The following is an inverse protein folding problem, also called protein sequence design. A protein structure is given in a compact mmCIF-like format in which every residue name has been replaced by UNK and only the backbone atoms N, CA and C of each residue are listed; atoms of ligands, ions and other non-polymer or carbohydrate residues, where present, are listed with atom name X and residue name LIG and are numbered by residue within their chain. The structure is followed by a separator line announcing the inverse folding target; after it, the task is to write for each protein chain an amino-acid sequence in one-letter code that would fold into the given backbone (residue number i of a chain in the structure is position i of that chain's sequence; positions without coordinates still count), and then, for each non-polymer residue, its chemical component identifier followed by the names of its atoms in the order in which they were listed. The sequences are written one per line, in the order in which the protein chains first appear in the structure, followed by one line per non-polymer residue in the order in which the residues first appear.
data_IF_742774334710
#
_entry.id   IF_742774334710
#
_cell.length_a   1.000
_cell.length_b   1.000
_cell.length_c   1.000
_cell.angle_alpha   90.00
_cell.angle_beta   90.00
_cell.angle_gamma   90.00
#
_symmetry.space_group_name_H-M   'P 1'
#
loop_
_entity.id
_entity.type
_entity.pdbx_description
1 polymer ?
#
# COMPACT_ATOMS: atom_id res chain seq x y z
N UNK A 1 -1.10 6.67 -32.77
CA UNK A 1 -2.37 5.78 -32.56
C UNK A 1 -3.31 5.53 -30.78
N UNK A 2 -4.34 5.77 -31.13
CA UNK A 2 -5.00 5.53 -29.88
C UNK A 2 -5.00 4.08 -29.39
N UNK A 3 -4.78 3.93 -28.19
CA UNK A 3 -4.60 2.46 -27.99
C UNK A 3 -6.08 2.30 -26.95
N UNK A 4 -6.62 1.15 -28.07
CA UNK A 4 -8.61 1.34 -27.90
C UNK A 4 -8.35 0.22 -26.51
N UNK A 5 -8.84 0.63 -25.14
CA UNK A 5 -9.08 -0.07 -23.94
C UNK A 5 -10.05 -1.30 -24.45
N UNK A 6 -10.11 -2.39 -23.68
CA UNK A 6 -10.91 -3.77 -23.74
C UNK A 6 -12.06 -3.47 -22.74
N UNK A 7 -13.13 -3.84 -22.97
CA UNK A 7 -14.54 -4.11 -22.71
C UNK A 7 -14.50 -4.34 -20.69
N UNK A 8 -13.69 -4.60 -20.96
CA UNK A 8 -13.35 -4.87 -19.11
C UNK A 8 -11.97 -5.04 -18.88
N UNK A 9 -11.64 -4.55 -17.78
CA UNK A 9 -9.61 -4.74 -17.36
C UNK A 9 -9.17 -3.69 -17.51
N UNK A 10 -7.87 -3.73 -17.92
CA UNK A 10 -6.96 -2.41 -18.34
C UNK A 10 -5.78 -2.85 -18.92
N UNK A 11 -5.33 -1.52 -19.77
CA UNK A 11 -4.20 -1.93 -20.74
C UNK A 11 -3.03 -1.41 -19.94
N UNK A 12 -1.98 -2.34 -20.12
CA UNK A 12 -0.79 -2.09 -19.10
C UNK A 12 0.40 -1.01 -20.39
N UNK A 13 0.75 0.35 -20.83
CA UNK A 13 1.68 0.43 -21.49
C UNK A 13 2.92 0.88 -20.32
N UNK A 14 3.96 -0.04 -20.73
CA UNK A 14 5.34 -0.26 -20.41
C UNK A 14 6.09 0.83 -21.28
N UNK A 15 6.38 1.74 -20.58
CA UNK A 15 7.15 2.86 -21.19
C UNK A 15 8.69 3.13 -21.15
N UNK A 16 9.78 3.07 -21.62
CA UNK A 16 10.97 2.47 -22.17
C UNK A 16 11.60 3.10 -20.80
N UNK A 17 11.11 3.72 -19.95
CA UNK A 17 11.82 3.90 -18.23
C UNK A 17 11.45 3.38 -17.91
N UNK A 18 11.18 2.09 -17.95
CA UNK A 18 10.80 1.53 -16.76
C UNK A 18 9.32 1.65 -15.88
N UNK A 19 8.98 2.71 -16.55
CA UNK A 19 7.31 2.78 -15.78
C UNK A 19 6.29 2.18 -16.31
N UNK A 20 5.06 1.83 -15.46
CA UNK A 20 4.28 0.91 -15.97
C UNK A 20 2.78 1.74 -15.71
N UNK A 21 1.98 2.25 -16.61
CA UNK A 21 1.07 2.67 -16.76
C UNK A 21 -0.29 1.91 -16.90
N UNK A 22 -1.10 2.26 -16.13
CA UNK A 22 -2.36 1.22 -16.24
C UNK A 22 -3.09 2.39 -16.41
N UNK A 23 -4.33 1.91 -17.54
CA UNK A 23 -5.39 2.56 -17.86
C UNK A 23 -6.64 1.66 -17.95
N UNK A 24 -7.79 1.68 -16.92
CA UNK A 24 -8.38 1.65 -16.39
C UNK A 24 -9.72 2.26 -16.94
N UNK A 25 -10.64 1.44 -17.55
CA UNK A 25 -12.28 1.94 -17.64
C UNK A 25 -12.86 2.67 -16.68
N UNK A 26 -12.67 1.89 -15.47
CA UNK A 26 -13.52 2.20 -14.02
C UNK A 26 -12.32 2.40 -13.33
N UNK A 27 -11.65 2.84 -12.29
CA UNK A 27 -10.57 3.13 -11.52
C UNK A 27 -11.29 3.90 -10.40
N UNK A 28 -11.26 3.54 -9.08
CA UNK A 28 -11.50 4.09 -7.38
C UNK A 28 -10.56 5.23 -7.98
N UNK A 29 -11.53 6.89 -7.54
CA UNK A 29 -10.96 7.53 -6.85
C UNK A 29 -10.34 7.82 -5.58
N UNK A 30 -8.97 8.06 -4.82
CA UNK A 30 -8.65 7.83 -4.20
C UNK A 30 -7.41 9.20 -4.15
N UNK A 31 -7.25 8.98 -2.85
CA UNK A 31 -5.48 10.73 -2.57
C UNK A 31 -4.47 9.53 -2.49
N UNK A 32 -5.14 8.43 -1.31
CA UNK A 32 -3.90 7.16 -1.00
C UNK A 32 -4.11 5.91 -1.51
N UNK A 33 -3.53 5.54 -1.01
CA UNK A 33 -3.45 3.96 -1.42
C UNK A 33 -2.51 2.93 -0.80
N UNK A 34 -2.61 1.82 -0.37
CA UNK A 34 -1.43 0.97 -0.14
C UNK A 34 -1.40 -0.52 -1.11
N UNK A 35 -0.43 -0.71 -1.59
CA UNK A 35 0.06 -1.43 -2.55
C UNK A 35 1.08 -2.03 -2.07
N UNK A 36 0.43 -3.55 -2.53
CA UNK A 36 1.24 -5.19 -1.89
C UNK A 36 1.69 -5.64 -3.23
N UNK A 37 3.30 -6.32 -2.71
CA UNK A 37 3.82 -7.03 -4.51
C UNK A 37 3.77 -8.62 -3.49
N UNK A 38 3.61 -9.60 -4.17
CA UNK A 38 3.71 -11.25 -4.03
C UNK A 38 4.24 -11.60 -5.80
N UNK A 39 5.70 -11.41 -5.55
CA UNK A 39 6.42 -12.15 -6.92
C UNK A 39 5.79 -11.05 -8.00
N UNK A 40 4.85 -11.35 -9.02
CA UNK A 40 3.99 -10.47 -10.15
C UNK A 40 3.11 -9.76 -10.11
N UNK A 41 2.44 -10.65 -8.51
CA UNK A 41 1.27 -10.09 -8.73
C UNK A 41 1.13 -8.37 -8.08
N UNK A 42 0.37 -7.36 -8.13
CA UNK A 42 0.33 -6.40 -7.23
C UNK A 42 -1.22 -6.33 -6.57
N UNK A 43 -1.49 -6.54 -5.72
CA UNK A 43 -2.73 -6.27 -5.22
C UNK A 43 -2.53 -4.21 -4.70
N UNK A 44 -3.55 -3.66 -4.88
CA UNK A 44 -4.21 -2.60 -4.41
C UNK A 44 -5.08 -2.13 -3.22
N UNK A 45 -5.25 -1.58 -2.43
CA UNK A 45 -6.16 -1.09 -1.09
C UNK A 45 -6.31 0.57 -1.43
N UNK A 46 -7.57 1.22 -1.68
CA UNK A 46 -7.89 2.56 -1.68
C UNK A 46 -7.70 2.86 0.21
N UNK A 47 -6.69 4.18 1.13
CA UNK A 47 -6.96 4.03 1.99
C UNK A 47 -7.60 5.45 2.29
N UNK A 48 -8.51 5.73 3.44
CA UNK A 48 -8.85 6.48 4.36
C UNK A 48 -8.06 7.71 4.20
N UNK A 49 -8.40 9.14 4.80
CA UNK A 49 -7.36 10.44 4.68
C UNK A 49 -6.95 10.18 6.58
N UNK A 50 -7.42 9.68 7.35
CA UNK A 50 -7.26 9.07 8.66
C UNK A 50 -7.03 7.74 9.37
N UNK A 51 -6.51 7.23 7.90
CA UNK A 51 -5.75 5.72 8.29
C UNK A 51 -4.21 6.15 7.97
N UNK A 52 -3.66 5.32 9.51
CA UNK A 52 -2.17 5.50 9.46
C UNK A 52 -1.28 4.01 8.62
N UNK A 53 -0.63 4.08 8.45
CA UNK A 53 0.09 3.15 7.94
C UNK A 53 1.33 3.02 8.79
N UNK A 54 1.70 1.67 9.50
CA UNK A 54 2.88 1.49 10.55
C UNK A 54 3.64 0.33 10.55
N UNK A 55 4.83 0.65 10.60
CA UNK A 55 5.07 -0.63 11.02
C UNK A 55 4.85 -1.56 11.65
N UNK A 56 5.19 -3.13 12.59
CA UNK A 56 4.46 -3.32 13.58
C UNK A 56 5.29 -2.89 14.98
N UNK A 57 6.66 -1.80 14.88
CA UNK A 57 6.77 -1.10 15.62
C UNK A 57 6.53 0.34 15.86
N UNK A 58 5.20 0.85 15.07
CA UNK A 58 4.97 1.94 15.09
C UNK A 58 4.33 2.39 16.38
N UNK A 59 3.16 1.33 17.01
CA UNK A 59 2.97 1.59 18.33
C UNK A 59 3.78 1.89 19.41
N UNK A 60 5.31 0.85 19.40
CA UNK A 60 6.18 1.28 20.51
C UNK A 60 6.87 2.75 20.41
N UNK A 61 6.89 3.02 18.87
CA UNK A 61 7.89 4.33 18.65
C UNK A 61 6.90 5.30 18.94
N UNK A 62 5.44 5.05 18.59
CA UNK A 62 4.26 6.27 19.52
C UNK A 62 4.89 6.76 20.93
N UNK A 63 4.47 5.39 21.58
CA UNK A 63 4.86 5.57 23.08
C UNK A 63 5.57 6.17 23.63
N UNK A 64 7.04 5.76 22.78
CA UNK A 64 8.67 6.16 23.22
C UNK A 64 8.36 7.43 23.11
N UNK A 65 7.88 8.33 21.47
CA UNK A 65 7.96 9.76 21.41
C UNK A 65 7.04 10.32 22.49
N UNK A 66 5.87 9.91 23.33
CA UNK A 66 4.89 10.44 24.46
C UNK A 66 6.07 10.57 25.09
N UNK A 67 7.18 9.87 25.56
CA UNK A 67 7.65 10.09 26.75
C UNK A 67 7.39 8.41 28.24
N UNK A 68 6.93 7.50 27.15
CA UNK A 68 6.45 6.33 27.88
C UNK A 68 7.82 5.48 27.62
N UNK A 69 8.12 5.02 28.66
CA UNK A 69 8.90 4.11 28.65
C UNK A 69 8.70 1.99 28.80
N UNK A 70 8.67 1.37 27.45
CA UNK A 70 8.04 0.19 26.89
C UNK A 70 9.33 -0.90 27.51
N UNK A 71 8.33 -1.40 28.54
CA UNK A 71 9.33 -2.63 29.03
C UNK A 71 8.73 -3.69 28.14
N UNK A 72 9.94 -4.84 28.00
CA UNK A 72 9.81 -6.25 27.32
C UNK A 72 8.68 -6.94 28.29
N UNK A 73 7.86 -6.99 27.91
CA UNK A 73 7.22 -8.65 28.86
C UNK A 73 8.12 -9.52 29.03
N UNK A 74 8.73 -10.39 29.65
CA UNK A 74 9.80 -11.51 29.83
C UNK A 74 8.15 -12.46 29.77
N UNK A 75 8.53 -13.31 28.71
CA UNK A 75 7.14 -14.17 28.67
C UNK A 75 7.84 -15.45 29.08
N UNK A 76 7.91 -15.74 30.50
CA UNK A 76 8.16 -16.56 31.60
C UNK A 76 7.53 -17.69 31.46
N UNK A 77 7.48 -18.39 29.94
CA UNK A 77 6.29 -19.57 29.98
C UNK A 77 6.58 -20.94 30.91
N UNK A 78 5.45 -20.83 32.07
CA UNK A 78 6.03 -22.66 32.71
C UNK A 78 5.21 -22.67 32.33
#
# INVERSE_FOLDING_TARGET
MAIKLPGSGYAVVRCRDHVVIATFKDFPEFDRALTYRQGDTISFMPLKLEEIIGTPTLFTQMLERAGYRVSQVYNNNI
#
